data_IF_994480870171
#
_entry.id   IF_994480870171
#
_cell.length_a   1.000
_cell.length_b   1.000
_cell.length_c   1.000
_cell.angle_alpha   90.00
_cell.angle_beta   90.00
_cell.angle_gamma   90.00
#
_symmetry.space_group_name_H-M   'P 1'
#
loop_
_entity.id
_entity.type
_entity.pdbx_description
1 polymer ?
#
# COMPACT_ATOMS: atom_id res chain seq x y z
N UNK A 1 -7.20 -11.97 8.34
CA UNK A 1 -7.54 -10.67 7.51
C UNK A 1 -6.48 -9.75 6.93
N UNK A 2 -5.25 -9.71 7.40
CA UNK A 2 -3.93 -8.79 6.61
C UNK A 2 -3.70 -8.88 5.68
N UNK A 3 -3.10 -10.22 5.80
CA UNK A 3 -2.73 -10.92 4.31
C UNK A 3 -3.88 -10.96 3.04
N UNK A 4 -4.87 -10.93 3.36
CA UNK A 4 -6.43 -10.93 2.56
C UNK A 4 -6.35 -9.40 2.21
N UNK A 5 -6.29 -8.30 3.45
CA UNK A 5 -6.54 -6.97 2.94
C UNK A 5 -4.79 -6.67 1.93
N UNK A 6 -4.15 -7.18 2.22
CA UNK A 6 -3.00 -6.71 1.19
C UNK A 6 -3.31 -7.48 -0.19
N UNK A 7 -3.57 -8.45 -0.17
CA UNK A 7 -4.46 -8.99 -1.62
C UNK A 7 -4.85 -7.80 -2.62
N UNK A 8 -5.75 -7.47 -1.83
CA UNK A 8 -7.03 -6.80 -2.47
C UNK A 8 -6.32 -5.57 -2.91
N UNK A 9 -5.11 -4.54 -1.53
CA UNK A 9 -4.09 -3.55 -2.04
C UNK A 9 -3.72 -3.41 -3.21
N UNK A 10 -2.59 -4.81 -3.42
CA UNK A 10 -2.14 -4.86 -4.60
C UNK A 10 -2.85 -5.13 -5.78
N UNK A 11 -3.84 -5.63 -5.77
CA UNK A 11 -4.85 -5.86 -6.68
C UNK A 11 -5.08 -4.78 -7.33
N UNK A 12 -5.62 -3.73 -6.17
CA UNK A 12 -6.39 -2.83 -6.82
C UNK A 12 -5.34 -1.58 -7.43
N UNK A 13 -4.42 -1.95 -6.77
CA UNK A 13 -3.06 -0.49 -7.70
C UNK A 13 -2.28 -1.40 -8.79
N UNK A 14 -2.22 -2.91 -9.35
CA UNK A 14 -2.04 -3.33 -10.43
C UNK A 14 -2.87 -2.94 -10.98
N UNK A 15 -4.31 -2.72 -10.91
CA UNK A 15 -5.37 -2.48 -11.87
C UNK A 15 -5.66 -1.25 -12.42
N UNK A 16 -5.02 0.21 -11.03
CA UNK A 16 -4.74 1.24 -11.83
C UNK A 16 -3.34 1.40 -11.72
N UNK A 17 -2.25 0.45 -12.19
CA UNK A 17 -0.96 0.65 -12.70
C UNK A 17 -0.61 0.35 -13.71
N UNK A 18 -1.71 -0.15 -14.10
CA UNK A 18 -0.91 -1.05 -15.91
C UNK A 18 -0.36 -0.67 -16.77
N UNK A 19 -0.95 0.46 -17.13
CA UNK A 19 0.51 1.29 -18.00
C UNK A 19 1.36 1.77 -17.67
N UNK A 20 1.95 1.61 -15.95
CA UNK A 20 3.03 1.71 -15.38
C UNK A 20 3.59 0.42 -15.42
N UNK A 21 3.28 -0.49 -15.07
CA UNK A 21 3.37 -1.81 -14.96
C UNK A 21 3.89 -2.48 -16.39
N UNK A 22 3.25 -1.96 -17.40
CA UNK A 22 3.90 -2.76 -18.76
C UNK A 22 5.28 -2.12 -19.36
N UNK A 23 5.45 -1.18 -18.68
CA UNK A 23 7.20 -0.71 -18.61
C UNK A 23 7.83 -1.28 -17.67
N UNK A 24 7.51 -1.19 -16.50
CA UNK A 24 8.35 -1.93 -15.23
C UNK A 24 8.37 -3.39 -14.76
N UNK A 25 7.01 -4.07 -15.24
CA UNK A 25 6.70 -5.04 -14.88
C UNK A 25 5.93 -6.28 -15.52
N UNK A 26 6.31 -6.11 -16.85
CA UNK A 26 5.82 -6.75 -18.33
C UNK A 26 5.32 -8.36 -17.60
N UNK A 27 5.96 -8.93 -17.00
CA UNK A 27 5.61 -9.84 -16.47
C UNK A 27 4.64 -10.22 -15.55
N UNK A 28 3.63 -9.49 -14.91
CA UNK A 28 2.80 -9.41 -14.57
C UNK A 28 1.16 -9.65 -14.99
N UNK A 29 0.93 -10.55 -14.01
CA UNK A 29 -0.15 -11.50 -14.83
C UNK A 29 -1.16 -10.50 -15.67
N UNK A 30 -1.73 -9.11 -15.10
CA UNK A 30 -2.76 -8.51 -15.65
C UNK A 30 -1.79 -7.38 -16.90
N UNK A 31 -0.29 -7.18 -16.84
CA UNK A 31 0.32 -6.74 -17.96
C UNK A 31 0.41 -7.75 -19.43
N UNK A 32 0.44 -8.88 -18.59
CA UNK A 32 0.80 -9.82 -19.52
C UNK A 32 -0.35 -10.57 -20.48
N UNK A 33 -1.46 -9.97 -19.78
CA UNK A 33 -2.35 -11.02 -20.34
C UNK A 33 -3.67 -12.03 -19.79
N UNK A 34 -2.69 -12.55 -19.07
CA UNK A 34 -3.17 -14.17 -18.71
C UNK A 34 -4.03 -13.75 -17.27
N UNK A 35 -4.37 -12.63 -16.94
CA UNK A 35 -5.60 -12.38 -16.27
C UNK A 35 -6.37 -11.17 -16.91
N UNK A 36 -7.59 -11.47 -17.08
CA UNK A 36 -8.26 -10.11 -17.32
C UNK A 36 -8.63 -9.25 -16.15
N UNK A 37 -8.93 -8.07 -16.88
CA UNK A 37 -9.05 -6.33 -15.89
C UNK A 37 -10.04 -7.10 -15.03
N UNK A 38 -11.50 -7.68 -15.66
CA UNK A 38 -12.59 -8.07 -14.93
C UNK A 38 -12.53 -8.92 -13.91
N UNK A 39 -11.62 -9.91 -14.09
CA UNK A 39 -11.00 -10.91 -13.48
C UNK A 39 -10.37 -10.50 -12.10
N UNK A 40 -8.76 -9.30 -12.48
CA UNK A 40 -8.64 -8.69 -11.15
C UNK A 40 -9.73 -8.35 -10.64
N UNK A 41 -10.41 -7.50 -11.12
CA UNK A 41 -11.24 -6.69 -10.41
C UNK A 41 -12.51 -7.49 -9.47
N UNK A 42 -12.78 -8.58 -10.18
CA UNK A 42 -13.60 -9.90 -8.74
C UNK A 42 -12.56 -10.31 -7.90
N UNK A 43 -11.38 -10.55 -8.08
CA UNK A 43 -10.76 -10.72 -6.98
C UNK A 43 -10.41 -10.30 -6.18
N UNK A 44 -10.02 -8.53 -6.60
CA UNK A 44 -9.51 -7.48 -5.76
C UNK A 44 -10.84 -7.56 -4.80
N UNK A 45 -12.00 -7.71 -5.27
CA UNK A 45 -13.18 -6.74 -4.39
C UNK A 45 -13.31 -7.95 -3.91
N UNK A 46 -13.33 -9.26 -3.75
CA UNK A 46 -13.61 -10.65 -3.19
C UNK A 46 -12.55 -10.27 -1.77
N UNK A 47 -10.97 -9.68 -2.23
CA UNK A 47 -10.07 -9.95 -0.96
C UNK A 47 -10.39 -8.50 -0.18
N UNK A 48 -11.01 -7.57 -0.57
CA UNK A 48 -11.31 -6.61 0.34
C UNK A 48 -12.70 -7.30 1.33
N UNK A 49 -13.53 -7.75 0.33
CA UNK A 49 -14.73 -8.39 1.36
C UNK A 49 -14.75 -9.09 2.40
N UNK A 50 -13.78 -10.43 1.89
CA UNK A 50 -13.53 -11.36 2.90
C UNK A 50 -12.58 -11.05 3.86
N UNK A 51 -11.41 -10.15 3.82
CA UNK A 51 -10.24 -9.62 4.57
C UNK A 51 -11.56 -8.29 5.46
N UNK A 52 -12.30 -7.84 5.10
CA UNK A 52 -13.23 -6.66 6.09
C UNK A 52 -13.88 -7.64 6.86
N UNK A 53 -14.78 -9.29 6.30
CA UNK A 53 -15.36 -9.84 7.23
C UNK A 53 -15.09 -10.48 7.83
N UNK A 54 -13.19 -10.75 8.04
CA UNK A 54 -12.18 -11.50 9.02
C UNK A 54 -12.11 -10.44 9.91
N UNK A 55 -12.19 -9.02 9.76
CA UNK A 55 -11.82 -8.08 10.41
C UNK A 55 -13.23 -7.70 11.67
N UNK A 56 -13.61 -8.07 11.01
CA UNK A 56 -15.42 -7.99 11.96
C UNK A 56 -15.61 -9.35 12.65
N UNK A 57 -15.26 -10.10 12.30
CA UNK A 57 -15.42 -11.26 13.24
C UNK A 57 -14.29 -11.41 14.50
N UNK A 58 -13.08 -10.64 14.15
CA UNK A 58 -12.34 -10.35 15.25
C UNK A 58 -12.95 -9.51 16.28
N UNK A 59 -13.50 -8.58 16.11
CA UNK A 59 -13.71 -7.66 16.66
C UNK A 59 -13.71 -5.74 16.34
N UNK A 60 -14.80 -4.99 16.59
CA UNK A 60 -15.12 -3.95 16.07
C UNK A 60 -13.97 -2.74 15.76
N UNK A 61 -12.45 -3.13 16.71
CA UNK A 61 -11.28 -2.57 16.99
C UNK A 61 -10.69 -2.83 15.71
N UNK A 62 -10.47 -4.00 15.55
CA UNK A 62 -10.00 -4.20 13.88
C UNK A 62 -10.65 -4.23 12.94
N UNK A 63 -12.04 -4.08 12.73
CA UNK A 63 -12.98 -3.97 11.93
C UNK A 63 -12.47 -2.29 11.29
N UNK A 64 -12.63 -1.41 12.41
CA UNK A 64 -12.17 0.02 11.80
C UNK A 64 -10.75 0.57 11.91
N UNK A 65 -9.84 -0.61 12.27
CA UNK A 65 -8.75 -0.40 11.52
C UNK A 65 -8.42 -0.64 10.16
N UNK A 66 -8.73 -1.73 9.63
CA UNK A 66 -9.26 -2.47 8.43
C UNK A 66 -9.90 -1.09 7.55
N UNK A 67 -10.85 -0.95 8.19
CA UNK A 67 -11.12 -0.01 7.02
C UNK A 67 -10.38 1.03 6.60
N UNK A 68 -9.95 1.72 7.83
CA UNK A 68 -9.32 2.66 7.92
C UNK A 68 -7.86 2.97 6.66
N UNK A 69 -7.55 1.72 7.00
CA UNK A 69 -6.12 1.05 6.19
C UNK A 69 -6.42 0.59 4.00
N UNK A 70 -7.94 0.08 4.10
CA UNK A 70 -8.76 0.38 2.48
C UNK A 70 -8.66 1.79 2.45
N UNK A 71 -9.30 2.67 2.93
CA UNK A 71 -9.27 3.96 2.74
C UNK A 71 -8.10 4.37 1.92
N UNK A 72 -6.74 4.19 3.23
CA UNK A 72 -5.59 4.77 2.47
C UNK A 72 -5.15 4.11 1.33
N UNK A 73 -5.85 2.73 1.23
CA UNK A 73 -4.91 1.77 -0.04
C UNK A 73 -5.78 2.57 -1.12
N UNK A 74 -7.23 2.57 -1.00
CA UNK A 74 -7.97 3.21 -2.08
C UNK A 74 -7.34 4.82 -2.78
N UNK A 75 -6.90 5.82 -1.32
CA UNK A 75 -6.55 6.75 -1.57
C UNK A 75 -5.10 7.20 -2.32
N UNK A 76 -4.22 5.74 -2.23
CA UNK A 76 -3.00 5.57 -3.00
C UNK A 76 -3.24 5.36 -4.51
N UNK A 77 -3.81 4.23 -4.79
CA UNK A 77 -4.34 4.09 -6.03
C UNK A 77 -4.96 4.38 -7.06
N UNK A 78 -6.20 5.60 -6.21
CA UNK A 78 -7.35 5.49 -7.35
C UNK A 78 -7.15 7.20 -7.53
N UNK A 79 -8.05 7.50 -8.67
CA UNK A 79 -8.63 9.25 -8.41
C UNK A 79 -9.43 9.84 -7.81
N UNK A 80 -9.48 10.98 -7.60
CA UNK A 80 -8.26 11.87 -7.31
C UNK A 80 -7.09 12.24 -7.07
N UNK A 81 -6.97 11.19 -6.10
CA UNK A 81 -6.48 11.28 -4.67
C UNK A 81 -5.27 10.78 -5.27
N UNK A 82 -4.83 9.59 -6.03
CA UNK A 82 -4.00 8.85 -5.93
C UNK A 82 -2.31 9.34 -5.60
N UNK A 83 -2.28 9.48 -4.07
CA UNK A 83 -1.29 10.18 -3.40
C UNK A 83 0.34 8.77 -4.15
N UNK A 84 0.22 8.20 -4.69
CA UNK A 84 1.24 7.46 -4.74
C UNK A 84 2.04 8.57 -6.31
N UNK A 85 1.29 9.55 -6.82
CA UNK A 85 1.99 10.35 -7.92
C UNK A 85 2.89 11.51 -7.13
N UNK A 86 2.59 11.76 -5.48
CA UNK A 86 3.19 12.75 -4.77
C UNK A 86 4.48 11.75 -3.92
N UNK A 87 5.19 12.02 -4.25
CA UNK A 87 6.82 11.97 -3.44
C UNK A 87 6.66 11.52 -2.10
N UNK A 88 6.84 12.28 -0.63
CA UNK A 88 6.96 12.40 0.25
C UNK A 88 5.44 11.31 0.65
N UNK A 89 4.08 12.26 -0.02
CA UNK A 89 2.69 11.86 0.38
C UNK A 89 2.52 10.27 -0.03
N UNK A 90 3.29 9.56 -0.98
CA UNK A 90 3.23 8.30 -1.21
C UNK A 90 3.46 7.30 -0.35
N UNK A 91 4.69 7.41 0.41
CA UNK A 91 5.55 6.99 1.55
C UNK A 91 4.70 7.12 2.63
N UNK A 92 3.72 7.83 3.06
CA UNK A 92 3.12 8.33 4.12
C UNK A 92 1.85 7.69 4.23
N UNK A 93 1.22 7.56 2.76
CA UNK A 93 -0.47 7.19 2.50
C UNK A 93 0.14 5.22 2.50
N UNK A 94 1.42 4.76 1.97
CA UNK A 94 1.55 3.61 2.25
C UNK A 94 1.94 3.11 3.86
N UNK A 95 2.85 3.62 4.59
CA UNK A 95 3.58 3.43 5.55
C UNK A 95 1.90 3.65 6.73
N UNK A 96 1.28 4.49 6.80
CA UNK A 96 0.34 4.57 7.65
C UNK A 96 -0.54 2.92 7.83
N UNK A 97 -0.62 2.97 6.94
CA UNK A 97 -1.75 1.40 6.90
C UNK A 97 -0.66 0.26 7.23
N UNK A 98 0.80 -0.23 6.90
CA UNK A 98 1.48 -0.92 6.62
C UNK A 98 2.20 -1.10 7.92
N UNK A 99 2.90 0.43 9.05
CA UNK A 99 3.62 0.58 9.73
C UNK A 99 2.54 0.06 11.41
N UNK A 100 1.50 1.39 11.36
CA UNK A 100 0.74 1.82 11.93
C UNK A 100 -0.66 0.93 12.27
N UNK A 101 -1.27 1.02 11.03
CA UNK A 101 -2.63 0.72 11.75
C UNK A 101 -2.91 -0.71 11.30
N UNK A 102 -2.61 -1.66 10.65
CA UNK A 102 -2.32 -3.15 10.25
C UNK A 102 -1.78 -3.63 11.89
N UNK A 103 -0.36 -3.52 12.35
CA UNK A 103 -0.06 -3.72 13.38
C UNK A 103 -0.92 -4.03 14.91
N UNK A 104 -1.53 -2.45 14.86
CA UNK A 104 -2.83 -1.91 15.97
C UNK A 104 -3.32 -2.74 15.99
N UNK A 105 -3.94 -3.25 14.70
CA UNK A 105 -4.99 -4.12 14.47
C UNK A 105 -4.71 -5.64 14.71
N UNK A 106 -3.37 -6.11 14.77
CA UNK A 106 -2.94 -7.22 15.30
C UNK A 106 -3.43 -7.03 17.06
N UNK A 107 -2.84 -6.11 17.68
CA UNK A 107 -3.13 -5.96 19.12
C UNK A 107 -3.64 -6.17 19.32
N UNK A 108 -5.30 -5.24 18.75
CA UNK A 108 -6.83 -5.15 19.05
C UNK A 108 -6.94 -6.71 19.68
N UNK A 109 -6.61 -7.68 19.00
CA UNK A 109 -7.15 -9.19 18.69
C UNK A 109 -6.72 -9.54 20.70
N UNK A 110 -5.71 -9.09 21.58
CA UNK A 110 -5.41 -9.54 22.90
C UNK A 110 -6.00 -8.33 23.42
N UNK A 111 -6.01 -7.14 23.18
CA UNK A 111 -5.75 -5.94 24.11
C UNK A 111 -6.49 -4.98 23.46
N UNK A 112 -6.95 -3.48 24.10
CA UNK A 112 -7.53 -2.46 23.69
C UNK A 112 -6.34 -1.35 22.65
N UNK A 113 -7.08 -1.03 21.91
CA UNK A 113 -6.37 0.55 21.13
C UNK A 113 -6.26 1.41 21.94
N UNK A 114 -6.93 1.39 22.33
CA UNK A 114 -6.96 3.35 23.39
C UNK A 114 -5.35 3.24 24.43
N UNK A 115 -4.89 2.72 24.33
CA UNK A 115 -3.45 3.04 25.35
C UNK A 115 -2.01 2.79 24.22
N UNK A 116 -1.64 4.06 24.53
CA UNK A 116 -0.32 4.25 23.59
C UNK A 116 0.68 3.34 22.99
N UNK A 117 0.27 2.10 23.84
CA UNK A 117 2.10 1.37 23.92
C UNK A 117 1.74 0.66 22.23
N UNK A 118 0.67 0.04 21.79
CA UNK A 118 0.71 -0.51 20.37
C UNK A 118 0.94 0.65 19.84
N UNK A 119 0.62 1.89 19.51
CA UNK A 119 1.08 2.82 18.35
C UNK A 119 2.43 3.22 18.72
N UNK A 120 2.90 3.41 19.83
CA UNK A 120 4.53 3.32 20.00
C UNK A 120 5.37 1.93 19.42
N UNK A 121 5.10 0.93 19.61
CA UNK A 121 4.85 0.03 19.13
C UNK A 121 5.24 0.03 17.88
N UNK A 122 4.52 0.15 17.09
CA UNK A 122 3.86 0.26 15.67
C UNK A 122 4.59 1.15 15.00
N UNK A 123 5.22 2.37 15.85
CA UNK A 123 5.87 4.26 15.26
C UNK A 123 7.28 3.65 14.70
N UNK A 124 7.91 2.42 15.27
CA UNK A 124 9.11 2.11 15.14
C UNK A 124 8.88 1.54 13.53
N UNK A 125 8.06 0.16 13.42
CA UNK A 125 7.55 -0.38 11.89
C UNK A 125 7.37 0.91 10.86
N UNK A 126 6.44 1.88 11.74
CA UNK A 126 5.77 2.98 11.15
C UNK A 126 6.78 3.64 10.17
N UNK A 127 7.71 4.49 10.95
CA UNK A 127 9.10 5.05 10.57
C UNK A 127 10.28 4.35 9.40
N UNK A 128 10.43 3.05 9.73
CA UNK A 128 10.54 2.27 9.16
C UNK A 128 10.13 1.77 7.39
N UNK A 129 8.99 1.82 7.64
CA UNK A 129 8.61 1.25 6.12
C UNK A 129 8.05 2.65 5.23
N UNK A 130 8.27 4.06 5.96
CA UNK A 130 8.25 5.45 5.66
C UNK A 130 9.60 5.95 4.44
N UNK A 131 10.64 5.56 5.18
CA UNK A 131 12.22 5.34 4.92
C UNK A 131 12.41 4.27 4.02
N UNK A 132 12.00 2.99 4.24
CA UNK A 132 12.34 1.96 3.47
C UNK A 132 11.58 2.09 1.71
N UNK A 133 10.23 2.64 1.80
CA UNK A 133 9.21 2.74 0.79
C UNK A 133 9.54 2.79 -0.24
N UNK A 134 10.94 4.15 -0.47
CA UNK A 134 11.42 4.64 -1.82
C UNK A 134 12.21 3.37 -1.97
N UNK A 135 12.99 2.77 -1.70
CA UNK A 135 13.85 1.68 -2.28
C UNK A 135 13.33 1.23 -3.32
N UNK A 136 11.89 0.16 -3.38
CA UNK A 136 11.39 0.07 -4.55
C UNK A 136 11.30 1.09 -5.78
N UNK A 137 11.20 1.83 -5.52
CA UNK A 137 10.93 3.16 -6.14
C UNK A 137 12.11 3.21 -7.64
N UNK A 138 13.63 2.49 -6.92
CA UNK A 138 14.73 2.93 -7.67
C UNK A 138 14.95 1.83 -9.22
N UNK A 139 13.66 0.43 -8.98
CA UNK A 139 13.63 -0.81 -10.06
C UNK A 139 12.60 0.09 -10.78
N UNK A 140 11.66 0.91 -10.35
CA UNK A 140 10.08 1.23 -11.13
C UNK A 140 10.71 2.74 -11.81
N UNK A 141 11.89 3.31 -11.43
CA UNK A 141 11.73 5.16 -12.16
C UNK A 141 11.06 4.66 -14.07
N UNK A 142 11.36 4.13 -14.45
CA UNK A 142 11.20 4.10 -15.99
C UNK A 142 9.56 4.32 -16.41
N UNK A 143 8.88 3.48 -15.73
CA UNK A 143 7.03 3.33 -15.71
C UNK A 143 6.67 4.38 -14.43
N UNK A 144 7.43 4.36 -13.48
CA UNK A 144 7.07 5.94 -12.66
C UNK A 144 7.04 7.45 -13.59
N UNK A 145 8.29 7.90 -14.40
CA UNK A 145 8.34 9.05 -14.93
C UNK A 145 7.26 8.93 -16.11
N UNK A 146 6.65 7.81 -16.68
CA UNK A 146 5.48 7.55 -17.27
C UNK A 146 4.62 7.57 -17.29
N UNK A 147 4.46 7.48 -15.69
CA UNK A 147 3.07 7.21 -15.18
C UNK A 147 3.25 8.90 -14.47
N UNK A 148 3.81 9.67 -14.29
CA UNK A 148 4.10 11.09 -14.19
C UNK A 148 4.15 11.18 -12.21
N UNK A 149 5.05 9.89 -11.97
CA UNK A 149 4.59 9.61 -10.13
C UNK A 149 6.31 10.63 -9.79
N UNK A 150 6.06 11.22 -9.09
CA UNK A 150 7.50 11.83 -8.57
C UNK A 150 7.91 11.39 -6.98
N UNK A 151 8.15 9.98 -7.44
CA UNK A 151 9.22 9.63 -6.42
C UNK A 151 10.90 10.15 -6.25
N UNK A 152 11.15 10.16 -5.43
CA UNK A 152 12.65 10.16 -4.82
C UNK A 152 13.58 10.37 -6.33
N UNK A 153 13.48 9.28 -6.82
CA UNK A 153 15.41 8.56 -7.46
C UNK A 153 14.17 9.23 -8.30
N UNK A 154 12.98 9.35 -9.20
CA UNK A 154 12.62 10.41 -10.36
C UNK A 154 13.13 11.83 -10.42
N UNK A 155 12.70 12.16 -9.03
CA UNK A 155 13.12 13.90 -8.91
C UNK A 155 14.83 14.41 -9.09
N UNK A 156 15.09 13.74 -7.88
CA UNK A 156 16.57 13.39 -7.74
C UNK A 156 18.17 12.92 -8.39
N UNK A 157 17.18 11.82 -8.99
CA UNK A 157 18.58 10.73 -9.27
C UNK A 157 18.98 9.31 -8.22
N UNK A 158 19.47 8.62 -8.71
CA UNK A 158 19.87 7.60 -7.87
C UNK A 158 20.41 8.02 -7.28
N UNK A 159 21.84 8.77 -7.18
CA UNK A 159 22.95 9.15 -5.71
C UNK A 159 22.06 9.83 -4.91
N UNK A 160 21.40 11.17 -5.31
CA UNK A 160 21.39 11.81 -4.10
C UNK A 160 19.80 11.24 -3.51
N UNK A 161 18.93 10.45 -4.29
CA UNK A 161 17.54 9.64 -3.55
C UNK A 161 18.37 8.38 -2.44
N UNK A 162 19.32 8.28 -2.69
CA UNK A 162 20.15 6.57 -2.18
C UNK A 162 20.37 7.33 -0.68
N UNK A 163 21.61 8.81 -0.66
CA UNK A 163 21.62 9.50 0.68
C UNK A 163 20.65 9.95 1.40
N UNK A 164 19.55 10.37 0.82
CA UNK A 164 18.25 10.73 1.22
C UNK A 164 17.82 9.35 2.47
N UNK A 165 17.89 8.40 1.97
CA UNK A 165 17.36 7.00 2.25
C UNK A 165 18.36 5.98 3.43
N UNK A 166 19.57 6.02 3.14
CA UNK A 166 20.61 5.45 3.59
C UNK A 166 20.40 6.04 5.03
#
# INVERSE_FOLDING_TARGET
MAVVLNAGSNGLNQMFDLPIDRINKPQRPLPSGRLRSREAAGFTLGAFVVGLLLAWVINYQCLLLAVLAGIFTVSYSVPPFRTKRWGILANITMAVPRGFLLPVAGWSTVKTIWVVEPWLLSSVLGLFILGAGTTKDFSDMEGDRAGGCKTLPVLYGVRKAALLIS
#
